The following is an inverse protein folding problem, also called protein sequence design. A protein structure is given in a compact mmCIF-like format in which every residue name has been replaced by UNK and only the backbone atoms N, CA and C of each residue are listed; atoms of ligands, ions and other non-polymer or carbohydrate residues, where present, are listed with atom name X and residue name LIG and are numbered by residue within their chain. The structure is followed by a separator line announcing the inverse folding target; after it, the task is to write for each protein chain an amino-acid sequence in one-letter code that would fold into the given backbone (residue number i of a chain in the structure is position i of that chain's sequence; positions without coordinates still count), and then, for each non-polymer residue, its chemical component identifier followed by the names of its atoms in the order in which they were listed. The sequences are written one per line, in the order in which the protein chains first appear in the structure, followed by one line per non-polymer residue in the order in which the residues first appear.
data_IF_204682696116
#
_entry.id   IF_204682696116
#
_cell.length_a   1.000
_cell.length_b   1.000
_cell.length_c   1.000
_cell.angle_alpha   90.00
_cell.angle_beta   90.00
_cell.angle_gamma   90.00
#
_symmetry.space_group_name_H-M   'P 1'
#
loop_
_entity.id
_entity.type
_entity.pdbx_description
1 polymer ?
#
# COMPACT_ATOMS: atom_id res chain seq x y z
N UNK A 1 -18.59 -39.38 -21.51
CA UNK A 1 -17.30 -38.92 -20.94
C UNK A 1 -17.86 -38.36 -19.44
N UNK A 2 -18.20 -39.23 -18.22
CA UNK A 2 -18.17 -38.30 -17.45
C UNK A 2 -17.44 -37.77 -15.93
N UNK A 3 -17.66 -36.58 -15.77
CA UNK A 3 -16.10 -36.28 -14.82
C UNK A 3 -17.06 -36.48 -13.30
N UNK A 4 -16.09 -37.12 -12.64
CA UNK A 4 -16.67 -37.34 -11.19
C UNK A 4 -16.25 -36.40 -10.24
N UNK A 5 -17.06 -35.84 -10.13
CA UNK A 5 -16.49 -34.88 -8.89
C UNK A 5 -16.64 -34.74 -7.95
N UNK A 6 -15.14 -35.42 -7.04
CA UNK A 6 -15.07 -35.62 -5.72
C UNK A 6 -15.30 -34.72 -4.63
N UNK A 7 -16.77 -34.93 -4.06
CA UNK A 7 -16.75 -34.14 -2.83
C UNK A 7 -16.48 -34.23 -1.69
N UNK A 8 -15.68 -34.00 -1.10
CA UNK A 8 -14.18 -33.98 0.02
C UNK A 8 -15.41 -33.15 0.52
N UNK A 9 -16.07 -34.01 2.04
CA UNK A 9 -16.74 -33.76 2.95
C UNK A 9 -15.65 -33.22 4.16
N UNK A 10 -15.63 -32.31 4.22
CA UNK A 10 -14.76 -31.69 5.37
C UNK A 10 -15.88 -31.69 6.38
N UNK A 11 -15.40 -32.77 7.41
CA UNK A 11 -16.12 -32.44 8.58
C UNK A 11 -15.67 -31.76 9.78
N UNK A 12 -16.24 -30.51 9.59
CA UNK A 12 -15.30 -29.11 10.31
C UNK A 12 -16.98 -29.02 11.42
N UNK A 13 -16.88 -30.40 12.05
CA UNK A 13 -17.82 -30.22 13.20
C UNK A 13 -16.86 -31.11 14.66
N UNK A 14 -16.21 -30.02 15.25
CA UNK A 14 -16.65 -29.48 16.48
C UNK A 14 -15.66 -28.70 17.29
N UNK A 15 -14.61 -28.27 16.25
CA UNK A 15 -13.65 -27.36 17.22
C UNK A 15 -13.98 -25.35 16.89
N UNK A 16 -14.80 -25.41 15.90
CA UNK A 16 -14.64 -23.89 15.35
C UNK A 16 -15.34 -23.03 16.29
N UNK A 17 -15.97 -23.21 17.36
CA UNK A 17 -17.01 -22.81 18.22
C UNK A 17 -16.46 -21.87 19.38
N UNK A 18 -14.99 -22.11 19.40
CA UNK A 18 -14.20 -21.71 20.77
C UNK A 18 -13.56 -20.56 20.16
N UNK A 19 -13.31 -19.75 18.76
CA UNK A 19 -12.66 -18.74 18.58
C UNK A 19 -13.40 -17.51 18.38
N UNK A 20 -14.78 -17.80 17.65
CA UNK A 20 -15.83 -16.18 17.28
C UNK A 20 -16.65 -15.42 18.56
N UNK A 21 -15.98 -16.11 19.73
CA UNK A 21 -16.85 -15.29 20.90
C UNK A 21 -15.71 -14.19 21.67
N UNK A 22 -14.98 -14.19 21.37
CA UNK A 22 -13.66 -12.89 22.39
C UNK A 22 -13.56 -11.56 21.95
N UNK A 23 -14.42 -11.22 20.36
CA UNK A 23 -13.82 -10.43 19.86
C UNK A 23 -14.76 -8.98 19.54
N UNK A 24 -16.25 -9.66 20.75
CA UNK A 24 -17.18 -8.51 20.74
C UNK A 24 -16.96 -7.12 21.65
N UNK A 25 -16.58 -5.92 21.42
CA UNK A 25 -17.04 -4.97 22.38
C UNK A 25 -16.00 -5.06 24.26
N UNK A 26 -14.56 -5.27 23.89
CA UNK A 26 -13.97 -4.24 24.75
C UNK A 26 -13.66 -3.14 24.34
N UNK A 27 -14.62 -2.02 24.50
CA UNK A 27 -13.33 -1.13 24.23
C UNK A 27 -12.76 -0.84 25.28
N UNK A 28 -11.11 -1.38 24.40
CA UNK A 28 -9.84 -1.34 25.01
C UNK A 28 -9.73 0.37 25.13
N UNK A 29 -9.99 0.87 26.37
CA UNK A 29 -8.94 2.18 26.42
C UNK A 29 -7.49 1.56 26.97
N UNK A 30 -6.88 2.37 25.71
CA UNK A 30 -5.51 2.17 25.43
C UNK A 30 -4.94 2.12 26.89
N UNK A 31 -4.45 0.75 26.90
CA UNK A 31 -3.85 0.54 28.08
C UNK A 31 -2.43 0.29 27.58
N UNK A 32 -1.97 0.07 26.11
CA UNK A 32 -0.27 0.02 26.11
C UNK A 32 0.17 2.09 26.23
N UNK A 33 0.44 1.86 27.84
CA UNK A 33 1.71 3.21 27.40
C UNK A 33 2.60 3.44 26.31
N UNK A 34 1.78 4.35 25.44
CA UNK A 34 2.95 4.72 24.65
C UNK A 34 4.51 3.83 24.61
N UNK A 35 5.42 3.28 24.30
CA UNK A 35 6.42 2.54 24.20
C UNK A 35 7.47 4.08 25.29
N UNK A 36 7.87 3.88 26.05
CA UNK A 36 8.70 4.90 26.83
C UNK A 36 9.59 4.86 25.74
N UNK A 37 10.20 5.93 25.07
CA UNK A 37 11.38 5.77 24.34
C UNK A 37 12.47 6.29 25.41
N UNK A 38 12.71 4.87 25.55
CA UNK A 38 14.73 4.68 26.54
C UNK A 38 15.40 4.40 24.62
N UNK A 39 15.93 5.86 25.04
CA UNK A 39 17.06 5.76 23.90
C UNK A 39 17.67 4.49 24.04
N UNK A 40 17.50 3.76 23.25
CA UNK A 40 18.61 2.42 23.06
C UNK A 40 19.67 3.08 22.74
N UNK A 41 20.68 3.02 24.06
CA UNK A 41 21.66 3.43 24.01
C UNK A 41 22.47 2.97 22.88
N UNK A 42 22.91 4.58 21.43
CA UNK A 42 23.50 3.86 20.95
C UNK A 42 24.56 3.33 20.94
N UNK A 43 25.35 2.16 21.30
CA UNK A 43 26.47 2.05 21.77
C UNK A 43 27.43 2.25 20.93
N UNK A 44 27.94 3.75 20.65
CA UNK A 44 28.83 3.74 19.80
C UNK A 44 30.10 3.04 20.60
N UNK A 45 30.16 1.75 19.63
CA UNK A 45 31.54 1.01 20.02
C UNK A 45 32.76 2.00 19.47
N UNK A 46 33.45 2.30 20.46
CA UNK A 46 34.67 2.62 20.42
C UNK A 46 35.32 2.58 19.36
N UNK A 47 35.66 3.51 18.04
CA UNK A 47 35.98 3.69 16.65
C UNK A 47 37.40 3.09 16.68
N UNK A 48 38.34 2.09 16.52
CA UNK A 48 39.64 2.07 16.18
C UNK A 48 39.41 3.05 15.42
N UNK A 49 40.67 3.63 15.41
CA UNK A 49 40.96 4.74 14.44
C UNK A 49 41.97 4.49 13.15
N UNK A 50 42.07 3.05 12.68
CA UNK A 50 43.12 2.64 11.68
C UNK A 50 42.25 1.87 11.47
N UNK A 51 40.76 1.86 11.05
CA UNK A 51 39.71 0.93 10.55
C UNK A 51 38.82 1.91 9.18
N UNK A 52 39.74 3.20 8.56
CA UNK A 52 39.38 3.87 7.59
C UNK A 52 39.24 2.85 6.22
N UNK A 53 39.47 2.40 5.95
CA UNK A 53 39.57 1.07 5.01
C UNK A 53 39.07 -0.41 5.00
N UNK A 54 38.61 -0.73 6.28
CA UNK A 54 37.24 -2.04 6.02
C UNK A 54 36.54 -1.48 5.56
N UNK A 55 36.29 -2.39 4.47
CA UNK A 55 34.37 -2.24 4.35
C UNK A 55 33.23 -2.46 5.44
N UNK A 56 32.64 -1.55 5.57
CA UNK A 56 31.77 -1.71 7.14
C UNK A 56 30.45 -2.67 6.83
N UNK A 57 31.06 -3.48 7.66
CA UNK A 57 30.20 -5.54 7.54
C UNK A 57 28.86 -4.98 8.85
N UNK A 58 27.49 -5.14 8.25
CA UNK A 58 26.74 -5.19 9.37
C UNK A 58 26.15 -6.82 9.71
N UNK A 59 26.37 -6.90 10.91
CA UNK A 59 26.06 -8.49 11.41
C UNK A 59 24.65 -8.21 12.47
N UNK A 60 23.72 -8.83 12.41
CA UNK A 60 22.62 -9.30 12.96
C UNK A 60 22.82 -10.34 14.08
N UNK A 61 22.68 -9.93 15.59
CA UNK A 61 22.69 -10.94 16.59
C UNK A 61 21.47 -11.42 16.72
N UNK A 62 20.51 -10.93 17.41
CA UNK A 62 19.20 -11.59 17.82
C UNK A 62 18.19 -11.22 16.37
N UNK A 63 17.19 -11.96 16.72
CA UNK A 63 16.02 -12.01 16.18
C UNK A 63 14.58 -11.94 17.22
N UNK A 64 13.58 -11.19 16.83
CA UNK A 64 12.43 -11.35 17.45
C UNK A 64 11.62 -11.72 16.17
N UNK A 65 10.07 -12.22 17.31
CA UNK A 65 9.06 -13.11 16.13
C UNK A 65 7.94 -12.28 16.62
N UNK A 66 7.12 -11.91 15.30
CA UNK A 66 6.05 -11.00 15.91
C UNK A 66 4.87 -11.26 14.95
N UNK A 67 3.74 -11.69 15.39
CA UNK A 67 2.57 -12.03 14.56
C UNK A 67 1.47 -10.70 14.67
N UNK A 68 1.27 -10.09 13.36
CA UNK A 68 0.51 -8.86 13.58
C UNK A 68 -0.90 -9.30 13.27
N UNK A 69 -1.68 -8.53 13.73
CA UNK A 69 -3.30 -8.46 13.30
C UNK A 69 -3.45 -8.36 11.43
N UNK A 70 -4.51 -9.18 11.45
CA UNK A 70 -4.92 -9.01 9.99
C UNK A 70 -5.93 -8.12 9.70
N UNK A 71 -6.24 -7.42 8.52
CA UNK A 71 -6.80 -6.61 7.95
C UNK A 71 -7.39 -5.76 6.66
N UNK A 72 -8.63 -5.56 6.35
CA UNK A 72 -8.63 -5.89 4.84
C UNK A 72 -8.32 -4.76 4.37
N UNK A 73 -7.36 -4.84 3.74
CA UNK A 73 -7.26 -3.44 2.84
C UNK A 73 -7.77 -2.69 1.38
N UNK A 74 -7.39 -1.74 1.11
CA UNK A 74 -7.79 -0.86 -0.12
C UNK A 74 -6.73 -0.62 -0.79
N UNK A 75 -5.41 -1.24 -1.04
CA UNK A 75 -4.68 -1.53 -1.57
C UNK A 75 -4.82 -1.71 -3.02
N UNK A 76 -4.37 -0.44 -4.38
CA UNK A 76 -4.73 -0.90 -5.21
C UNK A 76 -3.76 -1.84 -6.45
N UNK A 77 -2.59 -2.46 -5.73
CA UNK A 77 -1.72 -3.78 -5.91
C UNK A 77 -2.57 -4.72 -6.38
N UNK A 78 -3.75 -5.00 -5.89
CA UNK A 78 -4.63 -6.23 -6.08
C UNK A 78 -5.18 -6.05 -7.36
N UNK A 79 -5.60 -7.29 -8.29
CA UNK A 79 -6.43 -7.17 -9.69
C UNK A 79 -8.04 -6.90 -9.25
N UNK A 80 -8.68 -7.49 -7.96
CA UNK A 80 -10.16 -7.72 -7.80
C UNK A 80 -10.20 -7.68 -6.41
N UNK A 81 -11.03 -7.07 -5.40
CA UNK A 81 -11.70 -7.87 -4.51
C UNK A 81 -10.51 -6.75 -3.95
N UNK A 82 -11.16 -6.71 -1.92
CA UNK A 82 -10.30 -6.09 -1.06
C UNK A 82 -9.05 -7.22 -0.73
N UNK A 83 -7.89 -6.15 -0.61
CA UNK A 83 -6.59 -6.84 -0.06
C UNK A 83 -6.75 -6.89 1.29
N UNK A 84 -5.26 -7.83 1.31
CA UNK A 84 -4.99 -8.71 2.61
C UNK A 84 -3.89 -7.33 3.32
N UNK A 85 -3.95 -6.86 4.12
CA UNK A 85 -2.87 -6.19 4.87
C UNK A 85 -2.86 -6.47 6.47
N UNK A 86 -1.23 -6.16 6.67
CA UNK A 86 -1.04 -6.60 8.41
C UNK A 86 -1.27 -5.14 9.03
N UNK A 87 -1.76 -5.47 9.82
CA UNK A 87 -2.37 -4.19 11.01
C UNK A 87 -1.00 -3.66 11.94
N UNK A 88 -1.00 -2.28 12.41
CA UNK A 88 0.19 -1.54 13.83
C UNK A 88 0.11 -2.63 14.59
N UNK A 89 -1.18 -3.53 15.02
CA UNK A 89 -0.98 -4.49 15.96
C UNK A 89 -0.42 -6.02 16.49
N UNK A 90 0.62 -5.94 16.79
CA UNK A 90 0.90 -7.59 17.26
C UNK A 90 1.16 -7.57 18.36
N UNK A 91 1.65 -9.34 18.75
CA UNK A 91 2.04 -9.91 19.64
C UNK A 91 3.67 -10.36 19.46
N UNK A 92 4.09 -9.86 19.83
CA UNK A 92 5.65 -10.44 20.42
C UNK A 92 5.47 -12.05 20.87
N UNK A 93 5.71 -13.10 19.85
CA UNK A 93 5.85 -14.51 20.19
C UNK A 93 7.28 -14.98 20.79
N UNK A 94 8.12 -14.59 19.96
CA UNK A 94 9.78 -14.70 20.57
C UNK A 94 10.25 -12.84 20.44
N UNK A 95 10.97 -12.79 21.83
CA UNK A 95 11.11 -11.47 22.04
C UNK A 95 12.75 -10.94 21.75
N UNK A 96 13.46 -12.22 21.78
CA UNK A 96 15.15 -11.91 21.66
C UNK A 96 15.43 -14.02 21.43
N UNK A 97 16.00 -13.94 20.52
CA UNK A 97 16.42 -15.42 20.34
C UNK A 97 18.07 -15.23 19.46
N UNK A 98 18.86 -16.06 19.57
CA UNK A 98 19.92 -15.93 19.10
C UNK A 98 19.89 -16.20 17.44
N UNK A 99 20.18 -15.30 16.52
CA UNK A 99 20.23 -15.65 15.08
C UNK A 99 20.84 -17.20 14.58
N UNK A 100 21.72 -17.73 15.28
CA UNK A 100 21.74 -19.06 14.88
C UNK A 100 21.46 -20.52 15.39
N UNK A 101 20.74 -20.02 16.59
CA UNK A 101 19.54 -21.54 17.00
C UNK A 101 18.20 -20.74 16.21
N UNK A 102 17.51 -19.61 15.75
CA UNK A 102 16.62 -19.37 15.14
C UNK A 102 16.25 -20.07 13.41
N UNK A 103 17.92 -19.78 13.28
CA UNK A 103 18.19 -21.01 11.74
C UNK A 103 18.68 -21.87 11.91
N UNK A 104 19.10 -22.47 12.61
CA UNK A 104 18.84 -24.14 13.28
C UNK A 104 17.76 -24.66 13.09
N UNK A 105 16.93 -24.28 14.03
CA UNK A 105 15.32 -24.39 14.11
C UNK A 105 14.79 -24.97 12.64
N UNK A 106 15.24 -23.33 11.42
CA UNK A 106 14.26 -22.98 10.73
C UNK A 106 14.45 -23.91 9.69
N UNK A 107 15.89 -23.64 9.61
CA UNK A 107 16.52 -25.31 8.57
C UNK A 107 15.96 -26.22 7.83
N UNK A 108 15.20 -26.88 9.13
CA UNK A 108 14.61 -28.01 9.05
C UNK A 108 13.68 -27.84 8.65
N UNK A 109 12.81 -27.25 8.76
CA UNK A 109 11.66 -27.01 8.01
C UNK A 109 11.87 -26.18 6.30
N UNK A 110 13.00 -25.49 5.88
CA UNK A 110 13.01 -24.66 4.60
C UNK A 110 12.68 -26.09 3.85
N UNK A 111 11.47 -26.85 3.18
CA UNK A 111 11.61 -27.64 2.22
C UNK A 111 12.50 -26.80 0.98
N UNK A 112 13.55 -27.87 0.56
CA UNK A 112 14.43 -27.56 -0.63
C UNK A 112 13.52 -27.28 -1.79
N UNK A 113 12.23 -27.41 -1.98
CA UNK A 113 11.54 -26.40 -3.18
C UNK A 113 10.36 -25.64 -2.17
N UNK A 114 10.68 -24.38 -2.30
CA UNK A 114 9.74 -23.63 -1.26
C UNK A 114 9.16 -23.14 -2.87
N UNK A 115 8.21 -24.23 -3.47
CA UNK A 115 7.07 -23.67 -4.37
C UNK A 115 6.95 -22.29 -4.16
N UNK A 116 7.09 -21.35 -5.36
CA UNK A 116 6.15 -20.16 -5.16
C UNK A 116 4.35 -20.14 -5.19
N UNK A 117 4.16 -19.98 -4.12
CA UNK A 117 2.86 -20.19 -4.29
C UNK A 117 1.60 -19.07 -4.63
N UNK A 118 1.16 -19.13 -5.77
CA UNK A 118 0.48 -17.81 -6.50
C UNK A 118 -0.04 -17.09 -5.35
N UNK A 119 -0.02 -16.43 -6.23
CA UNK A 119 -1.17 -15.28 -4.71
C UNK A 119 -2.63 -15.56 -4.81
N UNK A 120 -2.78 -15.32 -3.30
CA UNK A 120 -4.44 -15.71 -3.27
C UNK A 120 -5.44 -15.23 -4.33
N UNK A 121 -6.53 -15.64 -4.42
CA UNK A 121 -7.95 -15.21 -5.68
C UNK A 121 -8.33 -14.39 -4.73
N UNK A 122 -9.24 -13.72 -5.19
CA UNK A 122 -9.75 -12.95 -5.04
C UNK A 122 -10.78 -13.76 -3.58
N UNK A 123 -11.39 -14.62 -3.96
CA UNK A 123 -12.58 -15.26 -3.37
C UNK A 123 -11.69 -15.71 -2.24
N UNK A 124 -10.51 -16.42 -2.16
CA UNK A 124 -8.89 -16.82 -1.59
C UNK A 124 -8.92 -15.73 -0.43
N UNK A 125 -9.12 -14.57 -0.62
CA UNK A 125 -8.73 -13.59 0.53
C UNK A 125 -10.16 -13.15 1.02
N UNK A 126 -11.35 -13.58 0.37
CA UNK A 126 -12.28 -13.07 0.88
C UNK A 126 -12.87 -14.19 2.45
N UNK A 127 -12.39 -15.45 1.70
CA UNK A 127 -12.93 -16.39 2.88
C UNK A 127 -12.12 -16.21 3.79
N UNK A 128 -10.62 -15.96 3.63
CA UNK A 128 -9.46 -15.58 5.06
C UNK A 128 -9.95 -14.30 5.93
N UNK A 129 -10.60 -13.46 5.13
CA UNK A 129 -10.98 -12.37 6.00
C UNK A 129 -11.95 -12.58 7.22
N UNK A 130 -13.46 -13.15 6.10
CA UNK A 130 -14.43 -13.48 6.61
C UNK A 130 -14.04 -14.70 8.50
N UNK A 131 -13.51 -15.80 7.71
CA UNK A 131 -12.40 -16.27 9.11
C UNK A 131 -11.68 -15.65 9.84
N UNK A 132 -11.35 -14.64 9.81
CA UNK A 132 -10.67 -13.38 10.95
C UNK A 132 -11.37 -12.70 11.93
N UNK A 133 -12.99 -12.75 11.04
CA UNK A 133 -14.39 -12.07 11.26
C UNK A 133 -14.52 -10.93 11.06
N UNK A 134 -13.58 -10.47 10.35
CA UNK A 134 -14.74 -9.12 9.45
C UNK A 134 -15.86 -9.64 8.62
N UNK A 135 -16.78 -8.72 8.93
CA UNK A 135 -18.16 -8.75 8.23
C UNK A 135 -18.29 -8.50 6.31
N UNK A 136 -19.50 -8.79 6.16
CA UNK A 136 -19.12 -8.60 4.60
C UNK A 136 -19.31 -7.83 3.74
N UNK A 137 -19.74 -6.99 4.57
CA UNK A 137 -20.07 -5.47 4.50
C UNK A 137 -18.63 -4.80 4.63
N UNK A 138 -17.87 -4.72 5.61
CA UNK A 138 -16.54 -4.33 5.68
C UNK A 138 -15.70 -4.75 4.26
N UNK A 139 -15.53 -6.08 4.09
CA UNK A 139 -14.80 -6.51 2.91
C UNK A 139 -15.42 -5.80 1.86
N UNK A 140 -16.87 -5.97 1.17
CA UNK A 140 -17.11 -4.90 0.57
C UNK A 140 -16.79 -3.82 0.26
N UNK A 141 -17.01 -2.84 1.47
CA UNK A 141 -16.59 -1.28 1.64
C UNK A 141 -14.97 -1.54 1.03
N UNK A 142 -14.11 -2.43 1.96
CA UNK A 142 -12.43 -2.03 1.32
C UNK A 142 -12.42 -2.64 -0.24
N UNK A 143 -12.85 -3.62 -0.94
CA UNK A 143 -13.03 -4.20 -1.96
C UNK A 143 -13.64 -2.31 -2.87
N UNK A 144 -14.42 -1.92 -2.63
CA UNK A 144 -15.45 -0.47 -3.07
C UNK A 144 -13.92 0.27 -3.34
N UNK A 145 -13.40 0.64 -1.94
CA UNK A 145 -12.30 1.61 -1.65
C UNK A 145 -11.00 1.50 -2.56
N UNK A 146 -10.38 0.22 -2.60
CA UNK A 146 -9.62 -0.21 -3.74
C UNK A 146 -10.13 0.14 -5.24
N UNK A 147 -11.26 -0.44 -5.32
CA UNK A 147 -11.39 -0.22 -7.08
C UNK A 147 -11.30 1.43 -6.94
N UNK A 148 -11.86 2.45 -6.37
CA UNK A 148 -11.69 3.52 -6.33
C UNK A 148 -10.08 4.03 -6.49
N UNK A 149 -9.39 3.73 -5.89
CA UNK A 149 -8.19 4.05 -5.97
C UNK A 149 -7.26 3.12 -6.97
N UNK A 150 -7.93 1.99 -7.59
CA UNK A 150 -6.95 1.50 -8.85
C UNK A 150 -7.65 2.65 -10.52
N UNK A 151 -9.35 3.25 -10.20
CA UNK A 151 -9.11 3.71 -11.12
C UNK A 151 -9.01 5.16 -10.92
N UNK A 152 -8.76 5.69 -10.23
CA UNK A 152 -7.60 6.75 -9.89
C UNK A 152 -5.87 6.57 -9.93
N UNK A 153 -5.62 5.79 -9.87
CA UNK A 153 -4.57 5.30 -10.55
C UNK A 153 -4.30 5.17 -11.82
N UNK A 154 -4.58 4.17 -12.30
CA UNK A 154 -4.68 4.35 -13.82
C UNK A 154 -5.63 5.96 -14.80
N UNK A 155 -6.21 6.69 -14.34
CA UNK A 155 -6.28 8.04 -14.56
C UNK A 155 -5.09 8.34 -14.78
N UNK A 156 -4.08 8.13 -13.58
CA UNK A 156 -2.83 8.94 -13.44
C UNK A 156 -1.96 8.88 -13.93
N UNK A 157 -1.57 7.08 -14.62
CA UNK A 157 -0.66 6.63 -14.97
C UNK A 157 -1.16 7.04 -16.59
N UNK A 158 -2.25 7.15 -17.12
CA UNK A 158 -2.73 7.88 -18.11
C UNK A 158 -2.24 9.04 -18.65
N UNK A 159 -2.55 9.64 -17.76
CA UNK A 159 -1.67 11.53 -17.34
C UNK A 159 -0.79 11.33 -17.68
N UNK A 160 0.17 10.82 -17.26
CA UNK A 160 2.11 10.71 -17.10
C UNK A 160 2.35 10.08 -18.40
N UNK A 161 1.88 9.82 -19.53
CA UNK A 161 1.91 9.65 -20.90
C UNK A 161 2.10 11.23 -21.56
N UNK A 162 0.99 12.03 -21.22
CA UNK A 162 1.24 13.19 -21.70
C UNK A 162 2.19 14.74 -21.19
N UNK A 163 2.53 14.08 -19.74
CA UNK A 163 3.38 15.04 -18.88
C UNK A 163 4.20 14.90 -19.57
N UNK A 164 5.49 13.66 -20.10
CA UNK A 164 6.78 13.66 -20.57
C UNK A 164 6.72 14.29 -22.01
N UNK A 165 5.38 14.51 -22.77
CA UNK A 165 5.16 15.66 -24.30
C UNK A 165 5.42 16.61 -23.60
N UNK A 166 4.72 17.06 -22.53
CA UNK A 166 4.78 18.64 -22.32
C UNK A 166 6.11 19.06 -21.55
N UNK A 167 6.60 18.00 -21.04
CA UNK A 167 8.12 18.40 -20.24
C UNK A 167 8.94 18.61 -21.49
N UNK A 168 8.65 17.90 -22.49
CA UNK A 168 9.81 18.38 -24.10
C UNK A 168 9.15 19.51 -24.71
N UNK A 169 7.52 19.73 -24.54
CA UNK A 169 7.10 21.20 -25.29
C UNK A 169 8.05 22.11 -24.29
N UNK A 170 7.79 21.92 -23.41
CA UNK A 170 8.40 23.03 -22.60
C UNK A 170 9.70 23.47 -22.57
N UNK A 171 10.87 21.92 -22.81
CA UNK A 171 11.90 22.36 -23.33
C UNK A 171 12.51 22.94 -24.20
N UNK A 172 11.67 22.64 -25.79
CA UNK A 172 11.58 23.27 -26.92
C UNK A 172 11.40 24.97 -27.22
N UNK A 173 10.17 25.26 -26.59
CA UNK A 173 9.89 26.23 -25.93
C UNK A 173 10.47 27.30 -25.10
N UNK A 174 11.30 27.04 -24.62
CA UNK A 174 12.92 27.71 -23.59
C UNK A 174 13.51 28.08 -24.83
N UNK A 175 14.25 27.24 -25.85
CA UNK A 175 15.52 27.10 -26.65
C UNK A 175 14.35 28.04 -27.54
N UNK A 176 13.62 27.85 -28.06
CA UNK A 176 12.60 28.90 -29.25
C UNK A 176 12.62 30.18 -28.94
N UNK A 177 12.40 30.51 -27.34
CA UNK A 177 12.57 32.26 -26.81
C UNK A 177 14.24 32.87 -26.90
N UNK A 178 14.52 31.86 -26.80
CA UNK A 178 16.22 32.18 -26.83
C UNK A 178 17.06 32.33 -28.47
N UNK A 179 16.32 31.36 -29.42
CA UNK A 179 16.71 31.70 -30.90
C UNK A 179 15.86 32.98 -31.37
N UNK A 180 14.61 33.15 -30.91
CA UNK A 180 13.75 34.53 -31.75
C UNK A 180 14.70 35.77 -30.98
N UNK A 181 15.17 35.59 -30.15
CA UNK A 181 15.75 36.94 -29.09
C UNK A 181 17.22 36.91 -29.74
N UNK A 182 18.01 35.84 -30.12
CA UNK A 182 18.93 35.98 -31.14
C UNK A 182 19.02 36.69 -32.72
N UNK A 183 18.12 35.86 -33.13
CA UNK A 183 17.47 35.93 -34.65
C UNK A 183 16.80 37.59 -34.79
N UNK A 184 16.91 38.63 -33.68
CA UNK A 184 16.73 40.03 -34.04
C UNK A 184 15.67 40.17 -34.77
N UNK A 185 14.53 39.42 -34.28
CA UNK A 185 13.07 39.26 -34.75
C UNK A 185 12.49 40.40 -34.07
N UNK A 186 12.34 41.79 -34.49
CA UNK A 186 11.89 43.03 -33.83
C UNK A 186 10.64 42.41 -34.13
N UNK A 187 10.11 42.94 -32.58
CA UNK A 187 8.39 42.88 -32.14
C UNK A 187 8.34 44.13 -33.28
N UNK A 188 7.44 43.79 -34.14
CA UNK A 188 6.35 44.81 -34.99
C UNK A 188 5.43 45.22 -33.73
N UNK A 189 5.49 45.91 -33.13
CA UNK A 189 4.76 46.78 -32.12
C UNK A 189 3.31 46.77 -32.71
N UNK A 190 2.62 45.91 -32.78
CA UNK A 190 0.84 46.02 -33.13
C UNK A 190 0.91 46.95 -31.75
N UNK A 191 0.18 48.52 -31.99
CA UNK A 191 -0.53 48.66 -31.04
C UNK A 191 -1.94 48.12 -31.53
N UNK A 192 -2.55 47.34 -30.42
CA UNK A 192 -4.20 47.08 -30.54
C UNK A 192 -4.41 48.09 -29.30
N UNK A 193 -4.97 49.14 -30.10
CA UNK A 193 -5.58 49.59 -28.92
C UNK A 193 -7.35 48.63 -28.87
N UNK A 194 -7.51 47.98 -27.96
CA UNK A 194 -8.27 47.07 -27.65
C UNK A 194 -9.13 47.59 -26.47
N UNK A 195 -10.12 48.58 -26.02
CA UNK A 195 -10.77 48.78 -25.13
C UNK A 195 -11.29 47.55 -24.35
N UNK A 196 -10.32 46.89 -23.22
CA UNK A 196 -10.87 47.10 -22.37
C UNK A 196 -12.52 46.56 -21.75
N UNK A 197 -12.84 45.31 -22.25
CA UNK A 197 -13.62 44.59 -21.83
C UNK A 197 -12.79 43.15 -21.43
N UNK A 198 -13.41 43.44 -19.91
CA UNK A 198 -12.66 41.87 -18.73
C UNK A 198 -13.28 40.99 -19.30
N UNK A 199 -13.30 39.62 -20.23
CA UNK A 199 -14.30 38.82 -20.33
C UNK A 199 -14.75 37.89 -19.12
N UNK A 200 -15.78 38.56 -18.72
CA UNK A 200 -16.15 38.02 -16.81
C UNK A 200 -16.14 36.10 -17.38
N UNK A 201 -15.23 35.69 -16.84
CA UNK A 201 -15.66 33.84 -17.07
C UNK A 201 -16.31 33.86 -16.41
N UNK A 202 -18.01 33.35 -16.64
CA UNK A 202 -18.37 33.11 -15.92
C UNK A 202 -18.89 31.52 -15.95
N UNK A 203 -17.54 30.74 -15.10
CA UNK A 203 -17.56 29.47 -14.99
C UNK A 203 -18.53 28.91 -13.75
N UNK A 204 -19.95 28.85 -14.93
CA UNK A 204 -20.88 27.81 -13.84
C UNK A 204 -20.28 26.68 -13.64
N UNK A 205 -19.63 26.28 -12.64
CA UNK A 205 -19.77 24.74 -12.05
C UNK A 205 -21.14 24.32 -11.98
N UNK A 206 -21.66 23.60 -12.66
CA UNK A 206 -22.56 22.45 -12.77
C UNK A 206 -22.20 21.69 -11.23
N UNK A 207 -22.12 22.12 -10.25
CA UNK A 207 -22.69 21.19 -9.40
C UNK A 207 -23.89 20.48 -9.53
N UNK A 208 -24.14 19.01 -9.89
CA UNK A 208 -25.06 18.00 -9.91
C UNK A 208 -24.57 16.69 -9.50
N UNK A 209 -23.84 16.21 -8.94
CA UNK A 209 -24.10 14.64 -8.94
C UNK A 209 -24.13 14.08 -7.69
N UNK A 210 -25.62 13.93 -7.42
CA UNK A 210 -26.63 13.48 -6.20
C UNK A 210 -25.97 12.15 -5.75
N UNK A 211 -25.55 11.79 -5.28
CA UNK A 211 -24.93 10.73 -4.77
C UNK A 211 -26.35 10.02 -3.69
N UNK A 212 -27.50 10.42 -4.17
CA UNK A 212 -28.49 10.07 -2.87
C UNK A 212 -29.33 9.06 -3.18
N UNK A 213 -28.78 7.98 -3.75
CA UNK A 213 -29.80 7.11 -4.44
C UNK A 213 -29.51 5.74 -4.73
N UNK A 214 -28.88 4.88 -3.51
CA UNK A 214 -28.50 3.44 -3.28
C UNK A 214 -28.28 3.31 -2.01
N UNK A 215 -30.35 3.26 -2.07
CA UNK A 215 -30.45 2.28 -0.13
C UNK A 215 -32.14 1.72 -0.93
N UNK A 216 -32.11 0.60 -1.90
CA UNK A 216 -33.74 -0.59 -1.85
C UNK A 216 -32.66 -1.56 -2.06
#
# INVERSE_FOLDING_TARGET
MKTSYYKHHIDQSADSAYWTKVWRNKSIDSKYPAPKDTPVPITSSIRDPDDNNRQRKVHFSDVSVREYEIQPSDTPAVSAGAGIELGWKYKTLIESTPLIDFDEQRSKQRTKYFQYSPGLSPLQRRIRLSEFGFSKDEIDEASARAAILRRSNEKSVRRMRFDRVAELGEGLGRNWKHMKAKMGVCQEEKSDDIDGRIPHCSSKRKNDLDFNNLHK
#
